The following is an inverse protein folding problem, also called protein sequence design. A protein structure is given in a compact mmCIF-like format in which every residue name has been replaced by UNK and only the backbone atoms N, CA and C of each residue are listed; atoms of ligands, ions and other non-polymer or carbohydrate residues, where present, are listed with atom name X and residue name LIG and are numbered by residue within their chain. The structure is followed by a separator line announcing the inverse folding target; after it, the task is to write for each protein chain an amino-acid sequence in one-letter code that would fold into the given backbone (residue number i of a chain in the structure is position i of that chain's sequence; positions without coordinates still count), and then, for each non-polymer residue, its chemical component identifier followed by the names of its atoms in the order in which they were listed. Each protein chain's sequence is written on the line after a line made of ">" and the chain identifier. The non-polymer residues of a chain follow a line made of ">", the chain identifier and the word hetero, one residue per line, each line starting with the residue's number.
data_IF_086916141407
#
_entry.id   IF_086916141407
#
_cell.length_a   1.000
_cell.length_b   1.000
_cell.length_c   1.000
_cell.angle_alpha   90.00
_cell.angle_beta   90.00
_cell.angle_gamma   90.00
#
_symmetry.space_group_name_H-M   'P 1'
#
loop_
_entity.id
_entity.type
_entity.pdbx_description
1 polymer ?
#
# COMPACT_ATOMS: atom_id res chain seq x y z
N UNK A 1 -14.85 -32.64 5.36
CA UNK A 1 -13.74 -32.20 4.95
C UNK A 1 -12.92 -31.33 6.27
N UNK A 2 -11.59 -31.93 6.10
CA UNK A 2 -10.67 -31.45 7.13
C UNK A 2 -10.92 -29.31 7.21
N UNK A 3 -11.44 -29.05 8.28
CA UNK A 3 -11.03 -27.69 8.38
C UNK A 3 -9.72 -27.12 7.81
N UNK A 4 -9.29 -26.18 7.34
CA UNK A 4 -8.05 -26.10 7.00
C UNK A 4 -7.47 -25.86 8.40
N UNK A 5 -5.98 -25.58 8.60
CA UNK A 5 -5.00 -25.28 9.80
C UNK A 5 -5.23 -24.30 9.55
N UNK A 6 -5.86 -23.77 10.44
CA UNK A 6 -5.81 -22.73 10.75
C UNK A 6 -4.80 -21.92 11.42
N UNK A 7 -3.68 -21.00 11.46
CA UNK A 7 -3.11 -20.70 12.62
C UNK A 7 -3.25 -18.97 13.34
N UNK A 8 -3.76 -18.99 14.89
CA UNK A 8 -4.27 -18.40 15.36
C UNK A 8 -2.50 -16.97 15.76
N UNK A 9 -3.16 -16.31 15.99
CA UNK A 9 -2.25 -14.67 16.76
C UNK A 9 -1.80 -15.80 18.21
N UNK A 10 -2.30 -16.51 18.73
CA UNK A 10 -1.35 -16.88 19.85
C UNK A 10 -0.50 -18.16 19.74
N UNK A 11 -0.71 -18.85 18.85
CA UNK A 11 0.11 -19.69 17.95
C UNK A 11 1.58 -19.32 17.88
N UNK A 12 0.96 -18.12 16.47
CA UNK A 12 2.09 -17.36 16.04
C UNK A 12 2.95 -16.80 16.76
N UNK A 13 2.52 -16.23 18.24
CA UNK A 13 3.02 -15.38 18.78
C UNK A 13 4.00 -16.13 19.92
N UNK A 14 3.35 -17.77 20.38
CA UNK A 14 3.92 -18.88 20.71
C UNK A 14 5.84 -19.74 20.10
N UNK A 15 5.33 -19.05 18.61
CA UNK A 15 6.00 -19.91 17.95
C UNK A 15 7.35 -18.46 17.55
N UNK A 16 7.14 -17.07 17.27
CA UNK A 16 8.17 -15.91 17.40
C UNK A 16 8.93 -15.98 18.91
N UNK A 17 8.16 -16.16 20.51
CA UNK A 17 8.57 -16.62 21.64
C UNK A 17 9.93 -17.64 21.86
N UNK A 18 9.62 -18.85 21.02
CA UNK A 18 10.51 -20.27 21.52
C UNK A 18 11.47 -19.55 20.59
N UNK A 19 11.42 -19.02 19.25
CA UNK A 19 12.67 -18.75 18.31
C UNK A 19 13.61 -17.69 18.64
N UNK A 20 12.98 -16.69 19.30
CA UNK A 20 13.53 -15.59 19.85
C UNK A 20 14.35 -16.01 21.10
N UNK A 21 13.67 -16.82 22.14
CA UNK A 21 14.62 -17.35 23.53
C UNK A 21 15.48 -18.23 22.81
N UNK A 22 15.42 -18.93 21.95
CA UNK A 22 16.53 -20.22 21.48
C UNK A 22 17.46 -19.27 20.84
N UNK A 23 17.02 -18.32 19.98
CA UNK A 23 18.38 -17.79 18.85
C UNK A 23 18.72 -16.12 19.28
N UNK A 24 17.82 -15.76 20.23
CA UNK A 24 17.92 -14.31 20.21
C UNK A 24 17.76 -13.24 18.92
N UNK A 25 17.01 -13.85 18.35
CA UNK A 25 16.71 -13.37 16.67
C UNK A 25 15.74 -11.76 17.31
N UNK A 26 16.13 -10.89 15.98
CA UNK A 26 15.33 -9.60 15.66
C UNK A 26 14.21 -10.50 14.85
N UNK A 27 12.95 -10.31 15.32
CA UNK A 27 11.52 -10.91 14.14
C UNK A 27 11.72 -9.46 13.49
N UNK A 28 11.31 -9.19 12.34
CA UNK A 28 9.87 -8.61 11.78
C UNK A 28 9.30 -9.07 10.70
N UNK A 29 8.01 -9.04 11.19
CA UNK A 29 6.81 -9.53 10.54
C UNK A 29 6.06 -8.47 9.61
N UNK A 30 6.02 -8.63 8.64
CA UNK A 30 5.18 -8.03 7.27
C UNK A 30 4.09 -8.76 7.29
N UNK A 31 2.94 -8.49 7.31
CA UNK A 31 1.37 -9.30 7.30
C UNK A 31 0.72 -8.21 6.63
N UNK A 32 0.30 -8.73 4.99
CA UNK A 32 -0.48 -8.07 4.17
C UNK A 32 -2.01 -8.98 4.62
N UNK A 33 -3.01 -8.38 5.05
CA UNK A 33 -4.28 -9.23 4.44
C UNK A 33 -5.40 -8.28 5.34
N UNK A 34 -6.84 -8.40 5.00
CA UNK A 34 -7.85 -8.11 6.01
C UNK A 34 -7.78 -8.33 7.31
N UNK A 35 -7.90 -7.12 8.48
CA UNK A 35 -7.85 -7.11 9.41
C UNK A 35 -6.04 -7.54 10.35
N UNK A 36 -5.33 -7.35 9.44
CA UNK A 36 -3.86 -7.44 10.00
C UNK A 36 -3.69 -6.96 11.11
N UNK A 37 -4.40 -5.98 11.51
CA UNK A 37 -4.23 -5.24 12.75
C UNK A 37 -4.25 -5.61 14.22
N UNK A 38 -5.34 -6.16 14.15
CA UNK A 38 -5.67 -7.47 14.89
C UNK A 38 -4.59 -8.06 15.60
N UNK A 39 -3.20 -8.48 14.56
CA UNK A 39 -2.41 -8.85 15.63
C UNK A 39 -1.38 -8.27 16.13
N UNK A 40 -1.34 -7.06 16.21
CA UNK A 40 -0.42 -5.98 16.52
C UNK A 40 -0.22 -6.48 18.17
N UNK A 41 -1.34 -6.42 18.65
CA UNK A 41 -1.78 -6.58 20.36
C UNK A 41 -1.24 -8.03 21.13
N UNK A 42 -1.29 -8.98 19.57
CA UNK A 42 -1.35 -10.16 20.18
C UNK A 42 0.39 -10.77 19.75
N UNK A 43 1.00 -9.71 19.46
CA UNK A 43 2.81 -10.48 18.73
C UNK A 43 3.45 -9.77 19.80
N UNK A 44 3.22 -9.68 20.86
CA UNK A 44 4.00 -8.89 21.79
C UNK A 44 5.59 -10.06 22.10
N UNK A 45 6.87 -9.21 22.23
CA UNK A 45 8.13 -10.21 21.96
C UNK A 45 8.16 -10.40 23.56
N UNK A 46 8.71 -11.38 24.04
CA UNK A 46 9.26 -11.63 25.19
C UNK A 46 10.35 -10.49 25.92
N UNK A 47 10.64 -10.34 27.03
CA UNK A 47 11.45 -8.83 28.06
C UNK A 47 12.57 -9.56 27.26
N UNK A 48 13.14 -8.04 26.55
CA UNK A 48 14.41 -8.13 25.94
C UNK A 48 14.70 -8.39 24.84
N UNK A 49 13.66 -9.00 23.89
CA UNK A 49 13.94 -9.36 22.51
C UNK A 49 13.13 -7.97 22.08
N UNK A 50 13.64 -8.05 20.19
CA UNK A 50 13.03 -6.91 19.50
C UNK A 50 12.39 -8.02 18.84
N UNK A 51 11.30 -7.06 18.57
CA UNK A 51 9.66 -8.01 17.47
C UNK A 51 9.39 -6.25 16.69
N UNK A 52 9.54 -5.97 15.47
CA UNK A 52 8.77 -5.12 14.67
C UNK A 52 7.60 -5.91 13.65
N UNK A 53 6.65 -5.39 14.20
CA UNK A 53 5.07 -5.56 13.55
C UNK A 53 4.16 -5.17 12.12
N UNK A 54 4.61 -5.45 11.42
CA UNK A 54 3.88 -4.42 10.29
C UNK A 54 2.92 -4.73 9.63
N UNK A 55 1.51 -4.18 9.95
CA UNK A 55 -0.01 -4.55 9.27
C UNK A 55 -0.02 -3.92 8.03
N UNK A 56 -0.71 -4.56 7.15
CA UNK A 56 -1.15 -3.56 6.12
C UNK A 56 -2.64 -2.40 6.12
N UNK A 57 -3.19 -3.13 7.09
CA UNK A 57 -4.50 -2.60 7.86
C UNK A 57 -4.53 -3.04 9.16
N UNK A 58 -5.47 -2.16 9.65
CA UNK A 58 -6.04 -2.21 11.33
C UNK A 58 -7.18 -3.00 11.30
N UNK A 59 -8.43 -2.53 11.11
CA UNK A 59 -9.61 -3.46 11.36
C UNK A 59 -10.64 -3.34 10.07
N UNK A 60 -9.86 -2.67 8.74
CA UNK A 60 -10.35 -2.95 7.34
C UNK A 60 -10.29 -3.71 6.83
N UNK A 61 -10.94 -4.37 5.51
CA UNK A 61 -10.33 -5.09 4.24
C UNK A 61 -9.20 -4.46 3.83
N UNK A 62 -8.37 -5.08 3.32
CA UNK A 62 -7.26 -5.04 2.69
C UNK A 62 -7.10 -4.55 0.75
N UNK A 63 -6.45 -4.03 0.59
CA UNK A 63 -6.61 -3.95 -0.78
C UNK A 63 -5.75 -4.80 -1.73
N UNK A 64 -6.37 -5.12 -2.72
CA UNK A 64 -5.27 -6.32 -3.54
C UNK A 64 -6.08 -6.19 -5.17
N UNK A 65 -5.99 -4.55 -5.35
CA UNK A 65 -6.33 -4.39 -7.03
C UNK A 65 -5.36 -5.31 -8.03
N UNK A 66 -5.68 -5.45 -9.12
CA UNK A 66 -5.21 -5.60 -9.83
C UNK A 66 -4.21 -6.82 -10.11
N UNK A 67 -5.04 -7.71 -9.53
CA UNK A 67 -4.69 -9.33 -9.06
C UNK A 67 -3.34 -9.14 -7.92
N UNK A 68 -3.42 -7.94 -7.07
CA UNK A 68 -2.50 -7.63 -6.21
C UNK A 68 -1.55 -6.96 -6.50
N UNK A 69 -1.09 -6.46 -7.79
CA UNK A 69 -0.43 -5.67 -7.89
C UNK A 69 -0.40 -4.28 -7.43
N UNK A 70 -1.73 -3.91 -6.72
CA UNK A 70 -1.57 -2.68 -6.08
C UNK A 70 -2.50 -3.42 -4.86
N UNK A 71 -1.35 -3.33 -4.01
CA UNK A 71 -1.55 -4.02 -2.23
C UNK A 71 -0.79 -3.12 -1.84
N UNK A 72 -0.66 -3.00 -0.32
CA UNK A 72 0.49 -2.54 0.48
C UNK A 72 1.98 -3.16 0.54
N UNK A 73 1.67 -4.61 0.29
CA UNK A 73 2.66 -5.58 -0.05
C UNK A 73 3.83 -4.91 -0.80
N UNK A 74 2.75 -5.00 -2.25
CA UNK A 74 3.28 -4.38 -3.68
C UNK A 74 4.45 -3.38 -3.74
N UNK A 75 3.62 -2.26 -3.04
CA UNK A 75 4.18 -1.03 -2.93
C UNK A 75 5.46 -0.28 -1.89
N UNK A 76 4.92 -1.47 -0.95
CA UNK A 76 6.67 -1.51 0.45
C UNK A 76 7.38 -2.10 -0.38
N UNK A 77 7.47 -3.20 -0.69
CA UNK A 77 8.63 -4.13 -1.24
C UNK A 77 9.09 -3.32 -2.44
N UNK A 78 8.26 -2.92 -3.10
CA UNK A 78 8.89 -1.75 -5.07
C UNK A 78 10.13 -0.57 -3.57
N UNK A 79 9.01 0.25 -2.73
CA UNK A 79 9.99 1.64 -2.24
C UNK A 79 11.03 0.69 -0.98
N UNK A 80 10.79 -0.40 -0.90
CA UNK A 80 12.44 -1.19 -0.24
C UNK A 80 13.08 -1.56 -1.33
N UNK A 81 12.89 -2.07 -2.35
CA UNK A 81 14.15 -2.30 -3.80
C UNK A 81 14.39 -0.65 -4.37
N UNK A 82 13.77 0.58 -4.13
CA UNK A 82 14.10 1.33 -4.77
C UNK A 82 15.08 2.37 -3.81
N UNK A 83 14.30 2.60 -2.56
CA UNK A 83 14.60 3.63 -1.53
C UNK A 83 15.57 2.70 -0.47
N UNK A 84 15.74 1.68 -0.21
CA UNK A 84 16.51 0.52 0.54
C UNK A 84 15.89 0.87 2.38
N UNK A 85 15.46 1.71 2.63
CA UNK A 85 14.90 2.13 4.26
C UNK A 85 13.44 1.58 4.46
N UNK A 86 13.49 1.07 5.38
CA UNK A 86 12.22 0.12 6.47
C UNK A 86 11.29 1.68 6.27
N UNK A 87 11.35 2.82 6.96
CA UNK A 87 10.06 3.51 6.95
C UNK A 87 9.95 4.65 6.06
N UNK A 88 10.57 4.90 5.45
CA UNK A 88 10.33 5.61 3.79
C UNK A 88 9.52 4.34 3.32
N UNK A 89 9.84 2.99 3.00
CA UNK A 89 9.18 1.93 2.49
C UNK A 89 7.46 2.29 3.31
N UNK A 90 7.36 2.18 4.15
CA UNK A 90 6.24 1.88 5.03
C UNK A 90 5.73 3.36 4.94
N UNK A 91 5.64 4.44 4.94
CA UNK A 91 5.01 5.79 4.22
C UNK A 91 4.77 5.81 2.89
N UNK A 92 5.24 5.60 1.96
CA UNK A 92 5.29 5.49 0.91
C UNK A 92 4.15 4.90 0.67
N UNK A 93 4.52 2.70 0.84
CA UNK A 93 3.11 2.41 0.80
C UNK A 93 1.62 2.69 1.28
N UNK A 94 1.97 3.25 2.83
CA UNK A 94 1.04 3.81 3.24
C UNK A 94 0.07 4.86 2.48
N UNK A 95 0.78 5.66 1.90
CA UNK A 95 0.09 6.89 1.34
C UNK A 95 -0.33 6.52 0.09
N UNK A 96 -0.15 5.76 -0.20
CA UNK A 96 -0.61 5.17 -1.78
C UNK A 96 -2.43 4.40 -1.54
N UNK A 97 -2.06 3.54 -0.36
CA UNK A 97 -3.76 3.24 0.48
C UNK A 97 -4.45 3.90 1.57
N UNK A 98 -3.39 5.02 1.99
CA UNK A 98 -4.44 5.14 3.53
C UNK A 98 -5.81 6.14 2.98
N UNK A 99 -6.29 5.85 1.78
CA UNK A 99 -7.91 6.43 1.71
C UNK A 99 -8.64 5.20 2.03
N UNK A 100 -8.62 3.79 2.07
CA UNK A 100 -9.35 2.41 2.18
C UNK A 100 -8.58 1.96 3.33
N UNK A 101 -7.63 1.74 3.38
CA UNK A 101 -7.06 0.83 4.74
C UNK A 101 -5.90 1.66 5.94
N UNK A 102 -5.46 1.26 6.47
CA UNK A 102 -4.75 2.21 7.82
C UNK A 102 -3.76 1.09 8.21
N UNK A 103 -2.62 1.19 7.39
CA UNK A 103 -1.12 0.19 7.72
C UNK A 103 -0.74 0.70 9.65
N UNK A 104 -0.85 -0.25 9.90
CA UNK A 104 0.37 -0.15 12.03
C UNK A 104 0.94 -0.68 11.41
N UNK A 105 2.42 -0.08 12.43
CA UNK A 105 3.99 -0.71 12.58
C UNK A 105 3.79 -0.05 14.40
N UNK A 106 4.28 -1.41 14.63
CA UNK A 106 4.61 -1.48 16.35
C UNK A 106 5.96 -1.64 16.02
N UNK A 107 7.05 -1.13 16.44
CA UNK A 107 8.48 -1.42 16.40
C UNK A 107 9.14 -1.56 17.73
N UNK A 108 8.24 -0.68 18.63
CA UNK A 108 9.11 -0.94 20.13
C UNK A 108 8.31 -2.37 20.56
N UNK A 109 7.29 -3.16 20.44
CA UNK A 109 6.43 -4.20 20.92
C UNK A 109 5.92 -4.09 22.22
N UNK A 110 4.81 -3.11 22.30
CA UNK A 110 4.48 -2.61 23.37
C UNK A 110 3.11 -2.65 23.13
N UNK A 111 2.58 -2.87 21.71
CA UNK A 111 1.01 -3.56 21.32
C UNK A 111 0.60 -2.18 20.85
N UNK A 112 1.03 -1.09 21.01
CA UNK A 112 0.66 0.45 20.44
C UNK A 112 1.67 1.16 19.39
N UNK A 113 0.57 0.46 18.21
CA UNK A 113 1.60 0.85 16.46
C UNK A 113 1.49 2.37 16.49
N UNK A 114 2.28 3.06 15.21
CA UNK A 114 2.24 4.08 15.00
C UNK A 114 2.80 5.21 15.72
N UNK A 115 3.12 4.99 17.11
CA UNK A 115 4.15 5.86 17.82
C UNK A 115 5.29 6.43 17.35
N UNK A 116 5.99 7.90 18.13
CA UNK A 116 7.39 8.31 18.06
C UNK A 116 8.07 7.48 17.54
N UNK A 117 8.47 6.36 18.80
CA UNK A 117 9.24 5.27 19.16
C UNK A 117 9.13 4.42 18.13
N UNK A 118 8.45 3.86 17.90
CA UNK A 118 8.45 3.30 16.36
C UNK A 118 9.49 3.47 15.25
N UNK A 119 9.12 5.12 15.30
CA UNK A 119 9.82 5.67 14.21
C UNK A 119 11.31 5.58 14.18
N UNK A 120 11.46 6.11 15.35
CA UNK A 120 12.87 6.29 15.67
C UNK A 120 13.43 4.81 15.72
N UNK A 121 13.20 3.44 16.06
CA UNK A 121 13.60 2.41 15.80
C UNK A 121 13.70 1.95 14.56
N UNK A 122 13.06 2.25 13.57
CA UNK A 122 12.94 2.19 12.18
C UNK A 122 13.42 2.51 11.44
N UNK A 123 13.64 4.11 11.52
CA UNK A 123 13.46 4.65 10.49
C UNK A 123 15.49 5.09 9.57
N UNK A 124 16.58 3.81 10.04
CA UNK A 124 17.33 4.25 10.03
C UNK A 124 17.67 2.69 9.52
N UNK A 125 16.93 1.64 9.66
CA UNK A 125 16.68 -0.11 9.36
C UNK A 125 16.75 0.29 7.69
N UNK A 126 17.83 -0.42 7.13
CA UNK A 126 17.85 -0.61 5.54
C UNK A 126 17.88 -2.27 5.29
N UNK A 127 17.04 -2.45 4.59
CA UNK A 127 16.42 -3.65 4.09
C UNK A 127 17.17 -4.16 2.63
N UNK A 128 18.56 -5.08 2.91
CA UNK A 128 19.13 -5.31 1.95
C UNK A 128 19.96 -4.77 1.78
N UNK A 129 21.19 -5.67 0.94
CA UNK A 129 22.37 -4.39 0.77
C UNK A 129 22.17 -4.28 -0.76
N UNK A 130 22.42 -3.14 -0.78
CA UNK A 130 22.25 -2.04 -1.72
C UNK A 130 21.87 -3.26 -3.48
N UNK A 131 21.43 -3.40 -3.94
CA UNK A 131 20.32 -4.32 -4.89
C UNK A 131 20.82 -2.63 -5.80
N UNK A 132 21.57 -2.40 -7.00
CA UNK A 132 21.18 -1.16 -7.67
C UNK A 132 20.03 -1.05 -8.15
N UNK A 133 18.98 -0.81 -8.40
CA UNK A 133 17.84 -0.77 -8.97
C UNK A 133 18.18 -0.70 -10.28
N UNK A 134 17.73 -1.60 -11.30
CA UNK A 134 17.66 -1.53 -12.91
C UNK A 134 17.01 -0.62 -13.27
N UNK A 135 15.88 -0.26 -12.63
CA UNK A 135 14.95 0.65 -13.31
C UNK A 135 14.28 1.45 -11.88
N UNK A 136 13.44 2.92 -12.35
CA UNK A 136 13.33 4.14 -11.72
C UNK A 136 12.31 3.86 -11.53
N UNK A 137 10.98 3.69 -10.66
CA UNK A 137 9.51 3.76 -11.19
C UNK A 137 9.18 4.98 -11.41
N UNK A 138 7.66 4.45 -12.47
CA UNK A 138 7.62 6.18 -13.21
C UNK A 138 7.30 7.43 -12.31
N UNK A 139 7.41 8.55 -11.96
CA UNK A 139 6.89 9.59 -11.47
C UNK A 139 5.57 10.59 -12.19
N UNK A 140 4.58 10.35 -11.94
CA UNK A 140 3.79 11.21 -12.03
C UNK A 140 3.54 13.13 -11.85
N UNK A 141 3.81 13.89 -12.50
CA UNK A 141 3.76 15.03 -12.31
C UNK A 141 2.51 15.73 -13.43
N UNK A 142 2.52 17.31 -12.57
CA UNK A 142 1.60 18.10 -12.97
C UNK A 142 -0.33 17.33 -13.28
N UNK A 143 -0.54 16.30 -11.72
CA UNK A 143 -1.57 15.62 -11.87
C UNK A 143 -2.62 16.92 -11.79
N UNK A 144 -4.09 16.37 -12.23
CA UNK A 144 -5.32 17.27 -12.25
C UNK A 144 -5.16 17.42 -10.43
N UNK A 145 -5.74 18.77 -10.40
CA UNK A 145 -6.24 19.51 -8.84
C UNK A 145 -7.23 19.18 -8.45
N UNK A 146 -7.56 18.91 -7.25
CA UNK A 146 -9.26 18.82 -6.73
C UNK A 146 -9.76 19.66 -7.67
N UNK A 147 -11.40 18.96 -7.96
CA UNK A 147 -12.33 19.48 -8.73
C UNK A 147 -13.57 19.65 -8.20
N UNK A 148 -14.57 20.54 -8.07
CA UNK A 148 -15.51 20.43 -7.19
C UNK A 148 -16.44 20.49 -9.07
N UNK A 149 -17.59 19.73 -8.80
CA UNK A 149 -18.85 19.76 -9.47
C UNK A 149 -19.70 19.65 -8.97
N UNK A 150 -20.89 20.76 -9.91
CA UNK A 150 -22.13 21.56 -9.30
C UNK A 150 -23.18 21.06 -10.02
N UNK A 151 -23.18 19.73 -10.10
CA UNK A 151 -24.60 19.15 -11.14
C UNK A 151 -23.76 18.52 -12.48
N UNK A 152 -22.81 18.74 -12.86
CA UNK A 152 -21.94 17.94 -14.01
C UNK A 152 -21.54 16.63 -13.63
N UNK A 153 -21.69 15.15 -14.55
CA UNK A 153 -21.30 14.24 -14.16
C UNK A 153 -20.44 13.43 -14.80
N UNK A 154 -19.32 14.64 -15.49
CA UNK A 154 -18.38 14.29 -15.95
C UNK A 154 -17.10 15.63 -15.34
N UNK A 155 -15.97 15.49 -15.72
CA UNK A 155 -14.73 15.82 -15.71
C UNK A 155 -13.47 14.96 -16.63
N UNK A 156 -12.70 16.00 -16.42
CA UNK A 156 -11.54 15.44 -17.42
C UNK A 156 -10.27 15.45 -16.29
N UNK A 157 -9.66 14.00 -16.29
CA UNK A 157 -8.60 13.45 -14.99
C UNK A 157 -7.26 13.52 -16.33
N UNK A 158 -5.91 14.26 -15.57
CA UNK A 158 -5.23 14.61 -16.55
C UNK A 158 -4.14 14.40 -15.78
N UNK A 159 -2.97 13.83 -16.33
CA UNK A 159 -1.33 13.80 -16.04
C UNK A 159 -0.72 14.47 -16.99
N UNK A 160 0.13 15.83 -16.30
CA UNK A 160 0.60 16.25 -17.52
C UNK A 160 2.33 16.21 -17.69
N UNK A 161 2.73 15.21 -16.89
CA UNK A 161 3.94 14.76 -17.11
C UNK A 161 4.35 13.70 -16.93
N UNK A 162 4.97 12.37 -17.28
CA UNK A 162 5.48 11.52 -16.84
C UNK A 162 7.03 11.35 -16.48
N UNK A 163 7.67 11.08 -15.68
CA UNK A 163 9.57 11.04 -15.80
C UNK A 163 9.34 9.68 -15.34
N UNK A 164 9.87 8.70 -16.28
CA UNK A 164 10.45 7.78 -16.27
C UNK A 164 11.46 7.01 -17.20
N UNK A 165 12.54 6.18 -16.33
CA UNK A 165 13.86 5.88 -17.39
C UNK A 165 13.39 4.85 -18.74
N UNK A 166 12.23 4.05 -18.28
CA UNK A 166 11.82 3.06 -19.84
C UNK A 166 10.60 3.90 -20.12
N UNK A 167 10.33 3.37 -21.39
CA UNK A 167 8.72 3.80 -22.04
C UNK A 167 7.63 3.53 -21.25
N UNK A 168 6.95 4.28 -20.90
CA UNK A 168 5.54 4.22 -20.56
C UNK A 168 4.44 3.14 -21.16
N UNK A 169 3.98 2.44 -20.65
CA UNK A 169 3.02 1.47 -21.52
C UNK A 169 1.69 1.48 -21.10
N UNK A 170 0.79 1.92 -19.67
CA UNK A 170 -0.28 2.10 -19.57
C UNK A 170 -0.06 3.07 -18.49
N UNK A 171 -0.88 4.67 -18.47
CA UNK A 171 -1.59 4.79 -16.95
C UNK A 171 -3.05 4.86 -17.23
N UNK A 172 -3.42 4.89 -16.26
CA UNK A 172 -4.68 4.77 -15.48
C UNK A 172 -4.91 5.48 -14.24
N UNK A 173 -6.64 5.44 -13.88
CA UNK A 173 -7.27 5.92 -12.64
C UNK A 173 -7.56 4.71 -12.19
N UNK A 174 -7.79 4.61 -10.63
CA UNK A 174 -8.18 3.61 -10.14
C UNK A 174 -9.37 4.87 -8.94
N UNK A 175 -10.45 4.36 -8.83
CA UNK A 175 -11.33 5.35 -8.00
C UNK A 175 -11.95 4.82 -7.19
N UNK A 176 -12.11 5.47 -5.83
CA UNK A 176 -13.05 5.16 -4.52
C UNK A 176 -14.29 5.99 -4.30
N UNK A 177 -15.28 5.72 -4.86
CA UNK A 177 -16.60 6.60 -4.95
C UNK A 177 -16.90 6.96 -3.22
N UNK A 178 -17.58 7.92 -3.40
CA UNK A 178 -18.22 8.42 -2.29
C UNK A 178 -19.25 6.99 -1.55
N UNK A 179 -19.06 6.82 -0.29
CA UNK A 179 -19.78 5.54 0.51
C UNK A 179 -19.38 4.53 0.10
N UNK A 180 -18.22 4.32 -0.65
CA UNK A 180 -17.90 3.37 -0.83
C UNK A 180 -17.96 2.44 0.60
N UNK A 181 -17.99 0.63 0.44
CA UNK A 181 -18.49 0.14 1.43
C UNK A 181 -18.22 -1.36 0.95
N UNK A 182 -16.48 -2.34 1.59
CA UNK A 182 -16.53 -3.11 1.47
C UNK A 182 -17.43 -4.43 1.29
N UNK A 183 -17.66 -5.27 0.12
CA UNK A 183 -18.75 -6.13 0.51
C UNK A 183 -19.16 -6.89 2.02
N UNK A 184 -18.07 -7.56 2.11
CA UNK A 184 -17.74 -8.35 3.87
C UNK A 184 -16.66 -7.85 4.88
N UNK A 185 -16.88 -7.53 6.32
CA UNK A 185 -15.73 -7.56 6.57
C UNK A 185 -14.91 -8.98 6.64
N UNK A 186 -14.11 -8.75 6.47
CA UNK A 186 -12.60 -9.57 5.95
C UNK A 186 -12.69 -10.38 4.81
N UNK A 187 -13.52 -9.89 3.68
CA UNK A 187 -12.94 -9.93 2.35
C UNK A 187 -12.19 -8.53 1.88
N UNK A 188 -11.09 -9.05 0.93
CA UNK A 188 -9.85 -8.26 0.45
C UNK A 188 -11.16 -7.24 -0.26
N UNK A 189 -10.72 -5.94 -0.70
CA UNK A 189 -11.54 -5.31 -1.72
C UNK A 189 -10.28 -5.27 -3.23
N UNK A 190 -10.87 -6.32 -3.88
CA UNK A 190 -10.13 -7.02 -5.19
C UNK A 190 -10.36 -6.14 -6.63
N UNK A 191 -11.45 -5.55 -6.54
CA UNK A 191 -11.93 -4.61 -7.89
C UNK A 191 -12.59 -3.06 -6.96
N UNK A 192 -12.12 -2.22 -7.84
CA UNK A 192 -12.62 -0.89 -8.05
C UNK A 192 -12.68 -0.15 -9.34
N UNK A 193 -13.27 0.74 -9.60
CA UNK A 193 -13.50 1.10 -10.88
C UNK A 193 -12.59 1.60 -11.45
N UNK A 194 -12.29 1.60 -12.20
CA UNK A 194 -10.91 2.10 -13.05
C UNK A 194 -10.92 2.51 -14.35
N UNK A 195 -10.66 3.32 -15.06
CA UNK A 195 -10.22 4.14 -16.53
C UNK A 195 -8.83 4.08 -17.13
N UNK A 196 -8.72 4.22 -18.71
CA UNK A 196 -7.37 4.39 -18.77
C UNK A 196 -7.33 5.70 -19.58
N UNK A 197 -5.85 6.79 -19.18
CA UNK A 197 -6.11 7.84 -19.38
C UNK A 197 -4.75 7.66 -20.65
N UNK A 198 -5.17 8.41 -21.80
CA UNK A 198 -4.48 8.65 -23.33
C UNK A 198 -3.66 9.27 -23.26
N UNK A 199 -2.05 9.68 -24.13
CA UNK A 199 -2.20 10.55 -24.96
C UNK A 199 -1.96 10.43 -26.30
N UNK A 200 -3.12 11.08 -26.63
CA UNK A 200 -3.48 11.19 -28.14
C UNK A 200 -3.23 11.47 -28.91
N UNK A 201 -2.12 12.74 -28.77
CA UNK A 201 -1.47 13.62 -29.53
C UNK A 201 -0.15 13.57 -29.38
N UNK A 202 0.85 12.84 -28.48
CA UNK A 202 2.11 12.48 -28.73
C UNK A 202 2.52 13.56 -27.92
N UNK A 203 1.85 14.68 -26.48
CA UNK A 203 2.49 15.59 -26.54
C UNK A 203 2.99 15.19 -24.51
N UNK A 204 3.05 13.86 -24.45
CA UNK A 204 3.20 13.71 -22.94
C UNK A 204 2.23 13.68 -21.85
N UNK A 205 1.04 14.23 -22.19
CA UNK A 205 -0.42 14.46 -21.50
C UNK A 205 -0.98 13.27 -22.09
N UNK A 206 -1.45 12.53 -20.75
CA UNK A 206 -2.40 11.76 -20.15
C UNK A 206 -3.96 12.23 -20.29
N UNK A 207 -4.74 11.72 -20.92
CA UNK A 207 -5.90 12.51 -20.07
C UNK A 207 -7.56 11.11 -20.39
N UNK A 208 -7.83 11.38 -19.77
CA UNK A 208 -9.61 11.05 -19.54
C UNK A 208 -11.01 11.71 -19.37
N UNK A 209 -11.55 11.49 -19.85
CA UNK A 209 -12.74 12.16 -19.63
C UNK A 209 -13.94 11.10 -19.15
N UNK A 210 -14.06 11.43 -17.34
CA UNK A 210 -14.70 10.04 -16.68
C UNK A 210 -16.13 10.95 -16.71
N UNK A 211 -17.15 9.85 -17.01
CA UNK A 211 -18.65 10.61 -16.80
C UNK A 211 -19.47 10.11 -16.31
N UNK A 212 -19.06 9.13 -15.37
CA UNK A 212 -19.96 8.38 -13.95
C UNK A 212 -19.62 9.30 -12.66
N UNK A 213 -19.93 10.47 -12.64
CA UNK A 213 -19.90 11.18 -11.19
C UNK A 213 -21.21 11.44 -10.84
N UNK A 214 -22.23 10.32 -10.57
CA UNK A 214 -23.20 10.35 -10.67
C UNK A 214 -24.03 10.12 -8.94
N UNK A 215 -23.12 9.86 -7.64
CA UNK A 215 -23.30 10.00 -6.43
C UNK A 215 -22.69 11.64 -6.00
N UNK A 216 -23.56 11.96 -5.49
CA UNK A 216 -23.72 12.97 -4.49
C UNK A 216 -21.92 12.67 -3.03
N UNK A 217 -20.80 13.64 -3.01
CA UNK A 217 -19.90 13.24 -2.46
C UNK A 217 -18.76 13.07 -2.82
N UNK A 218 -17.49 12.89 -1.72
CA UNK A 218 -15.92 12.91 -3.02
C UNK A 218 -15.61 11.83 -3.65
N UNK A 219 -14.84 11.59 -4.59
CA UNK A 219 -14.72 10.64 -4.77
C UNK A 219 -13.17 10.71 -4.87
N UNK A 220 -12.94 9.76 -4.84
CA UNK A 220 -11.35 9.78 -4.75
C UNK A 220 -10.21 9.18 -5.89
N UNK A 221 -9.46 9.86 -6.32
CA UNK A 221 -9.04 9.14 -7.80
C UNK A 221 -7.02 9.31 -7.50
N UNK A 222 -7.08 7.98 -7.55
CA UNK A 222 -5.52 7.88 -7.83
C UNK A 222 -4.83 7.24 -8.98
N UNK A 223 -3.65 7.98 -9.63
CA UNK A 223 -3.43 7.68 -10.73
C UNK A 223 -2.33 6.73 -10.49
N UNK A 224 -1.99 6.19 -11.80
CA UNK A 224 -0.88 5.35 -11.53
C UNK A 224 -0.25 5.42 -13.53
N UNK A 225 1.02 4.90 -13.37
CA UNK A 225 1.99 4.74 -14.60
C UNK A 225 2.35 3.40 -14.07
N UNK A 226 2.50 2.43 -15.82
CA UNK A 226 3.38 1.41 -16.02
C UNK A 226 4.29 1.78 -17.01
N UNK A 227 5.49 1.13 -16.58
CA UNK A 227 6.55 1.14 -17.41
C UNK A 227 6.42 -0.69 -18.71
N UNK A 228 7.99 -0.66 -19.50
CA UNK A 228 7.74 -1.57 -20.18
C UNK A 228 8.00 -2.68 -19.70
N UNK A 229 8.92 -2.44 -18.61
CA UNK A 229 9.80 -3.79 -17.70
C UNK A 229 8.18 -3.95 -16.32
N UNK A 230 7.51 -3.57 -16.09
CA UNK A 230 6.17 -3.60 -15.66
C UNK A 230 6.27 -2.95 -14.27
N UNK A 231 7.29 -1.95 -14.12
CA UNK A 231 7.27 -1.21 -12.81
C UNK A 231 6.17 -0.50 -12.71
N UNK A 232 5.87 0.10 -11.64
CA UNK A 232 4.35 0.67 -11.40
C UNK A 232 4.98 2.22 -10.21
N UNK A 233 4.32 3.07 -10.74
CA UNK A 233 4.85 4.45 -9.90
C UNK A 233 4.53 4.29 -8.48
N UNK A 234 5.06 4.50 -7.61
CA UNK A 234 4.85 4.72 -5.89
C UNK A 234 4.18 5.86 -5.51
#
# INVERSE_FOLDING_TARGET
>A
GASPDLVNVGQLDTWFDALQSESNARITLIYDACQSGTFVEGLLPPAGSARIVLTSASNQPALFLEGGVLSFSYQFWAAVFFKGKFYEAFLAARDQIQNEQRPLLDANGNGIANEKADRALVQNIVIGRGAVAASVPPELQAVSPPQTLNGETSAVIEVGSITALNPITRVWAVMVPPNFRSRAAGEPITELPSFELTDTNGDGRYAATYTQFTKNGTYKIQLYARDNQGVISI
#
